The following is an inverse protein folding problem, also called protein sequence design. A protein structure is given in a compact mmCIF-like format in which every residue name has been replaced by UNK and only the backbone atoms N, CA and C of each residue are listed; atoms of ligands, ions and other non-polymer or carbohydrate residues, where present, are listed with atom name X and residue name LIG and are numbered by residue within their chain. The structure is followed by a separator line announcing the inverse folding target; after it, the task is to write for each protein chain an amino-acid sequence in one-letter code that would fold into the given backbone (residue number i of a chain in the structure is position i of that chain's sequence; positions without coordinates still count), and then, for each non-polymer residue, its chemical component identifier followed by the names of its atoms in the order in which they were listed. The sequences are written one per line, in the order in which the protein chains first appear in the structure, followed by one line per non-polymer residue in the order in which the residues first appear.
data_IF_544304171234
#
_entry.id   IF_544304171234
#
_cell.length_a   1.000
_cell.length_b   1.000
_cell.length_c   1.000
_cell.angle_alpha   90.00
_cell.angle_beta   90.00
_cell.angle_gamma   90.00
#
_symmetry.space_group_name_H-M   'P 1'
#
loop_
_entity.id
_entity.type
_entity.pdbx_description
1 polymer ?
#
# COMPACT_ATOMS: atom_id res chain seq x y z
N UNK A 1 -25.18 12.85 3.63
CA UNK A 1 -25.35 11.51 4.32
C UNK A 1 -26.32 11.26 5.67
N UNK A 2 -26.94 10.53 6.08
CA UNK A 2 -27.80 10.25 6.54
C UNK A 2 -27.66 11.42 7.93
N UNK A 3 -28.20 12.43 8.15
CA UNK A 3 -29.30 12.90 9.22
C UNK A 3 -30.42 12.10 9.51
N UNK A 4 -30.14 10.98 9.87
CA UNK A 4 -31.54 10.37 10.52
C UNK A 4 -31.87 10.57 11.77
N UNK A 5 -32.55 11.61 12.32
CA UNK A 5 -33.09 12.12 13.67
C UNK A 5 -33.78 10.76 14.56
N UNK A 6 -33.66 9.83 14.08
CA UNK A 6 -33.90 8.37 14.64
C UNK A 6 -32.75 7.53 14.81
N UNK A 7 -32.42 8.02 16.17
CA UNK A 7 -30.86 6.93 17.00
C UNK A 7 -31.27 5.85 16.88
N UNK A 8 -32.50 5.27 17.19
CA UNK A 8 -32.48 3.63 17.19
C UNK A 8 -32.71 2.52 15.96
N UNK A 9 -32.86 3.06 14.89
CA UNK A 9 -33.25 2.35 13.59
C UNK A 9 -31.83 1.76 13.03
N UNK A 10 -31.23 1.31 13.52
CA UNK A 10 -29.95 0.25 13.24
C UNK A 10 -30.21 -0.30 11.56
N UNK A 11 -29.80 1.04 10.81
CA UNK A 11 -29.96 0.81 9.19
C UNK A 11 -29.15 -0.14 8.05
N UNK A 12 -28.34 -0.38 9.04
CA UNK A 12 -27.05 -1.26 9.11
C UNK A 12 -26.85 -2.41 9.33
N UNK A 13 -26.29 -3.60 9.12
CA UNK A 13 -25.94 -4.96 9.67
C UNK A 13 -24.75 -5.62 9.50
N UNK A 14 -23.87 -5.80 10.38
CA UNK A 14 -22.46 -6.85 9.98
C UNK A 14 -22.60 -7.82 10.09
N UNK A 15 -22.45 -8.40 8.47
CA UNK A 15 -22.26 -9.89 8.40
C UNK A 15 -20.71 -10.28 9.10
N UNK A 16 -20.47 -10.84 10.02
CA UNK A 16 -19.01 -11.08 9.48
C UNK A 16 -19.13 -12.92 8.92
N UNK A 17 -17.96 -13.25 8.23
CA UNK A 17 -17.82 -14.21 8.14
C UNK A 17 -16.14 -14.99 8.58
N UNK A 18 -16.71 -15.82 9.39
CA UNK A 18 -15.15 -16.45 10.03
C UNK A 18 -14.45 -16.51 8.91
N UNK A 19 -12.99 -16.02 8.85
CA UNK A 19 -11.63 -16.55 8.36
C UNK A 19 -11.84 -17.58 8.79
N UNK A 20 -11.33 -18.81 7.90
CA UNK A 20 -10.25 -20.06 8.19
C UNK A 20 -9.00 -19.79 7.69
N UNK A 21 -8.14 -18.89 8.90
CA UNK A 21 -6.73 -18.57 9.09
C UNK A 21 -6.42 -19.62 9.77
N UNK A 22 -4.99 -20.19 9.55
CA UNK A 22 -4.34 -21.34 10.51
C UNK A 22 -3.28 -20.82 10.97
N UNK A 23 -2.89 -21.00 12.71
CA UNK A 23 -2.14 -20.34 13.27
C UNK A 23 -0.87 -19.78 12.67
N UNK A 24 -0.20 -18.75 12.74
CA UNK A 24 0.74 -18.25 12.46
C UNK A 24 1.85 -18.10 13.39
N UNK A 25 2.82 -18.69 13.61
CA UNK A 25 4.17 -18.29 14.75
C UNK A 25 5.07 -17.22 14.11
N UNK A 26 5.13 -15.84 15.36
CA UNK A 26 5.41 -14.74 14.52
C UNK A 26 6.89 -14.92 15.43
N UNK A 27 8.14 -14.05 14.24
CA UNK A 27 9.63 -14.30 15.36
C UNK A 27 9.88 -12.95 15.19
N UNK A 28 10.51 -12.20 15.65
CA UNK A 28 11.13 -10.92 15.85
C UNK A 28 12.66 -10.87 16.05
N UNK A 29 12.83 -10.49 15.26
CA UNK A 29 14.89 -10.28 15.54
C UNK A 29 15.13 -9.59 17.12
N UNK A 30 16.63 -9.88 17.17
CA UNK A 30 16.87 -9.67 18.70
C UNK A 30 17.46 -8.68 19.18
N UNK A 31 17.86 -7.99 17.44
CA UNK A 31 18.56 -6.23 17.37
C UNK A 31 18.35 -6.07 16.30
N UNK A 32 17.96 -4.95 16.23
CA UNK A 32 17.89 -3.87 14.76
C UNK A 32 18.91 -4.48 13.84
N UNK A 33 18.54 -4.59 12.35
CA UNK A 33 19.35 -4.45 11.25
C UNK A 33 19.76 -3.35 10.47
N UNK A 34 21.01 -3.42 10.10
CA UNK A 34 21.37 -1.95 9.37
C UNK A 34 20.87 -1.40 7.77
N UNK A 35 20.23 -3.19 7.34
CA UNK A 35 20.23 -3.61 5.77
C UNK A 35 19.15 -4.56 5.94
N UNK A 36 17.82 -3.84 5.95
CA UNK A 36 16.77 -4.86 5.97
C UNK A 36 16.35 -5.97 4.65
N UNK A 37 17.07 -5.19 3.20
CA UNK A 37 16.81 -6.03 2.03
C UNK A 37 17.97 -6.92 2.14
N UNK A 38 19.06 -6.69 2.43
CA UNK A 38 20.07 -7.89 2.67
C UNK A 38 19.67 -9.39 3.81
N UNK A 39 19.49 -8.24 4.60
CA UNK A 39 18.71 -9.68 6.14
C UNK A 39 17.17 -10.05 5.65
N UNK A 40 16.98 -9.49 4.77
CA UNK A 40 15.39 -10.47 3.87
C UNK A 40 16.09 -11.28 2.86
N UNK A 41 16.71 -11.51 1.93
CA UNK A 41 17.68 -12.29 1.35
C UNK A 41 18.18 -13.56 2.52
N UNK A 42 19.05 -13.02 3.04
CA UNK A 42 19.87 -14.19 4.19
C UNK A 42 18.80 -14.74 4.87
N UNK A 43 17.63 -14.40 5.48
CA UNK A 43 16.30 -14.99 5.90
C UNK A 43 15.66 -15.78 5.00
N UNK A 44 15.24 -15.33 3.82
CA UNK A 44 14.44 -15.92 2.56
C UNK A 44 15.74 -17.48 2.57
N UNK A 45 16.91 -17.13 2.31
CA UNK A 45 17.82 -18.54 2.53
C UNK A 45 17.74 -19.11 3.25
N UNK A 46 17.68 -18.67 4.76
CA UNK A 46 17.85 -19.67 5.73
C UNK A 46 16.82 -20.48 5.97
N UNK A 47 15.23 -20.12 5.66
CA UNK A 47 14.06 -20.42 5.24
C UNK A 47 14.08 -21.55 4.27
N UNK A 48 14.50 -21.13 2.88
CA UNK A 48 14.36 -22.66 1.95
C UNK A 48 15.60 -23.64 2.96
N UNK A 49 16.68 -23.37 3.29
CA UNK A 49 17.73 -24.52 3.83
C UNK A 49 17.26 -25.42 4.90
N UNK A 50 16.40 -24.85 5.70
CA UNK A 50 16.22 -25.34 6.78
C UNK A 50 14.83 -25.65 7.23
N UNK A 51 13.78 -25.20 6.41
CA UNK A 51 12.35 -24.79 7.02
C UNK A 51 11.98 -26.24 5.76
N UNK A 52 10.48 -26.47 6.48
CA UNK A 52 9.23 -27.83 6.26
C UNK A 52 9.17 -26.91 3.92
N UNK A 53 8.81 -28.27 3.19
CA UNK A 53 7.86 -27.33 2.08
C UNK A 53 6.98 -25.95 2.38
N UNK A 54 6.98 -25.07 1.24
CA UNK A 54 6.43 -24.58 1.42
C UNK A 54 6.95 -22.89 0.98
N UNK A 55 5.97 -21.72 -0.03
CA UNK A 55 6.75 -20.74 -0.51
C UNK A 55 6.93 -19.39 0.42
N UNK A 56 8.02 -18.49 -0.06
CA UNK A 56 7.87 -17.55 0.91
C UNK A 56 7.55 -16.26 0.41
N UNK A 57 6.80 -15.21 1.28
CA UNK A 57 6.85 -14.17 0.77
C UNK A 57 7.26 -13.31 1.23
N UNK A 58 8.37 -12.49 1.26
CA UNK A 58 8.82 -11.44 1.35
C UNK A 58 8.38 -9.74 1.41
N UNK A 59 8.34 -8.79 2.14
CA UNK A 59 8.03 -7.54 2.07
C UNK A 59 9.22 -7.08 1.95
N UNK A 60 9.15 -5.99 0.50
CA UNK A 60 10.29 -4.72 0.61
C UNK A 60 9.12 -2.97 0.01
N UNK A 61 9.92 -2.59 -0.09
CA UNK A 61 9.29 -1.16 -0.20
C UNK A 61 9.34 -0.53 -1.52
N UNK A 62 10.00 -0.65 -2.62
CA UNK A 62 10.05 -0.55 -3.64
C UNK A 62 10.53 -1.44 -4.51
N UNK A 63 10.32 -1.06 -5.97
CA UNK A 63 11.01 -1.51 -7.08
C UNK A 63 12.15 -2.14 -7.16
N UNK A 64 13.33 -1.19 -7.13
CA UNK A 64 14.68 -0.99 -6.96
C UNK A 64 15.22 -2.05 -5.87
N UNK A 65 14.72 -2.27 -4.84
CA UNK A 65 14.94 -2.93 -3.07
C UNK A 65 14.62 -4.34 -3.75
N UNK A 66 13.97 -4.75 -4.51
CA UNK A 66 12.78 -5.89 -4.40
C UNK A 66 13.70 -6.30 -5.76
N UNK A 67 14.17 -5.67 -6.95
CA UNK A 67 14.80 -6.32 -8.43
C UNK A 67 16.35 -6.52 -7.52
N UNK A 68 16.81 -6.01 -6.46
CA UNK A 68 18.21 -6.19 -5.90
C UNK A 68 18.03 -7.74 -5.32
N UNK A 69 17.17 -7.70 -4.17
CA UNK A 69 16.55 -8.86 -3.62
C UNK A 69 16.76 -10.28 -4.29
N UNK A 70 15.76 -10.00 -5.42
CA UNK A 70 15.76 -10.67 -6.18
C UNK A 70 16.38 -11.45 -7.15
N UNK A 71 17.87 -10.16 -7.43
CA UNK A 71 19.25 -10.88 -8.09
C UNK A 71 20.07 -11.24 -6.98
N UNK A 72 19.73 -10.96 -6.24
CA UNK A 72 20.75 -12.00 -4.92
C UNK A 72 20.52 -13.11 -5.05
N UNK A 73 19.36 -13.42 -4.58
CA UNK A 73 18.60 -15.08 -4.72
C UNK A 73 18.39 -15.91 -5.85
N UNK A 74 18.75 -15.15 -7.03
CA UNK A 74 19.18 -16.02 -8.16
C UNK A 74 20.80 -16.29 -8.52
N UNK A 75 21.55 -15.51 -7.56
CA UNK A 75 22.93 -15.44 -7.56
C UNK A 75 23.06 -16.68 -7.02
N UNK A 76 22.35 -16.79 -5.39
CA UNK A 76 22.28 -18.01 -4.55
C UNK A 76 22.09 -19.17 -5.17
N UNK A 77 20.66 -19.02 -6.04
CA UNK A 77 20.14 -20.31 -6.47
C UNK A 77 21.12 -20.77 -7.33
N UNK A 78 21.87 -20.24 -8.27
CA UNK A 78 22.84 -20.82 -9.41
C UNK A 78 24.22 -21.60 -8.81
N UNK A 79 24.35 -21.06 -7.44
CA UNK A 79 26.03 -21.67 -6.77
C UNK A 79 25.38 -22.70 -6.24
N UNK A 80 24.01 -23.20 -5.67
CA UNK A 80 23.75 -24.22 -5.79
C UNK A 80 23.70 -25.44 -5.95
N UNK A 81 24.00 -26.44 -5.44
CA UNK A 81 24.37 -27.58 -6.30
C UNK A 81 22.56 -28.29 -6.49
N UNK A 82 22.11 -28.51 -7.57
CA UNK A 82 21.07 -29.75 -8.20
C UNK A 82 20.75 -30.39 -7.07
N UNK A 83 21.16 -31.31 -6.17
CA UNK A 83 20.69 -32.34 -5.11
C UNK A 83 20.07 -31.25 -4.36
N UNK A 84 19.87 -30.26 -3.97
CA UNK A 84 18.93 -29.13 -3.15
C UNK A 84 17.86 -29.21 -3.95
N UNK A 85 17.01 -28.41 -2.73
CA UNK A 85 15.07 -27.88 -3.02
C UNK A 85 16.07 -26.86 -4.37
N UNK A 86 15.18 -26.71 -5.13
CA UNK A 86 15.19 -25.60 -6.43
C UNK A 86 15.03 -24.29 -5.79
N UNK A 87 15.45 -23.47 -5.83
CA UNK A 87 14.78 -21.96 -5.41
C UNK A 87 14.22 -21.38 -6.84
N UNK A 88 13.24 -20.69 -6.90
CA UNK A 88 12.74 -19.58 -7.80
C UNK A 88 12.26 -18.43 -7.25
N UNK A 89 12.99 -17.39 -7.66
CA UNK A 89 12.67 -16.12 -7.31
C UNK A 89 12.14 -14.95 -8.14
N UNK A 90 11.13 -14.34 -7.54
CA UNK A 90 9.84 -13.74 -8.40
C UNK A 90 10.19 -12.46 -7.69
N UNK A 91 9.90 -11.74 -8.93
CA UNK A 91 9.43 -9.84 -8.05
C UNK A 91 7.87 -9.74 -8.45
N UNK A 92 7.49 -8.78 -7.14
CA UNK A 92 6.19 -8.61 -7.32
C UNK A 92 6.05 -7.02 -7.23
N UNK A 93 5.54 -6.50 -8.46
CA UNK A 93 5.45 -4.86 -7.60
C UNK A 93 4.39 -3.75 -8.76
N UNK A 94 3.79 -2.70 -8.75
CA UNK A 94 3.25 -1.99 -9.48
C UNK A 94 3.36 -1.93 -10.81
N UNK A 95 4.49 -1.14 -11.15
CA UNK A 95 4.81 -1.02 -12.58
C UNK A 95 5.30 -2.65 -13.26
N UNK A 96 5.31 -3.71 -12.52
CA UNK A 96 5.67 -5.17 -13.37
C UNK A 96 4.73 -5.14 -14.35
N UNK A 97 5.43 -5.88 -15.49
CA UNK A 97 4.37 -6.26 -16.70
C UNK A 97 3.62 -7.21 -16.32
N UNK A 98 2.53 -7.40 -16.79
CA UNK A 98 1.45 -8.26 -16.73
C UNK A 98 1.56 -9.91 -16.80
N UNK A 99 2.00 -10.26 -17.81
CA UNK A 99 2.86 -11.62 -17.73
C UNK A 99 3.52 -11.99 -16.67
N UNK A 100 4.41 -10.91 -16.01
CA UNK A 100 5.39 -11.46 -14.97
C UNK A 100 4.81 -11.46 -13.94
N UNK A 101 3.94 -10.42 -13.51
CA UNK A 101 2.84 -10.65 -12.39
C UNK A 101 2.57 -12.11 -12.37
N UNK A 102 1.44 -12.70 -13.49
CA UNK A 102 1.12 -13.67 -12.87
C UNK A 102 1.57 -15.17 -13.08
N UNK A 103 3.23 -15.28 -13.28
CA UNK A 103 4.21 -15.72 -13.22
C UNK A 103 3.80 -16.06 -11.29
N UNK A 104 3.22 -15.33 -10.35
CA UNK A 104 3.61 -15.38 -9.09
C UNK A 104 2.39 -16.48 -8.60
N UNK A 105 0.86 -16.33 -9.65
CA UNK A 105 0.12 -17.38 -9.00
C UNK A 105 0.23 -18.78 -9.43
N UNK A 106 1.30 -18.94 -10.36
CA UNK A 106 1.82 -20.56 -10.53
C UNK A 106 1.95 -21.02 -9.60
N UNK A 107 1.45 -22.31 -9.53
CA UNK A 107 1.54 -23.29 -8.58
C UNK A 107 3.25 -23.95 -8.39
N UNK A 108 3.65 -23.98 -7.31
CA UNK A 108 5.19 -24.25 -7.09
C UNK A 108 5.52 -25.92 -7.63
N UNK A 109 6.04 -26.17 -8.63
CA UNK A 109 6.27 -27.82 -8.98
C UNK A 109 6.91 -28.56 -7.51
N UNK A 110 6.94 -29.73 -7.56
CA UNK A 110 7.51 -30.08 -6.17
C UNK A 110 9.35 -30.15 -6.93
N UNK A 111 9.86 -30.11 -5.85
CA UNK A 111 11.16 -30.16 -5.83
C UNK A 111 11.80 -28.90 -5.71
N UNK A 112 11.09 -27.54 -6.01
CA UNK A 112 10.90 -26.34 -6.02
C UNK A 112 10.78 -25.62 -4.65
N UNK A 113 10.83 -24.67 -4.21
CA UNK A 113 10.51 -23.61 -3.43
C UNK A 113 10.50 -22.10 -4.30
N UNK A 114 9.48 -21.27 -4.57
CA UNK A 114 9.05 -19.90 -4.33
C UNK A 114 9.09 -18.72 -4.09
N UNK A 115 10.15 -17.75 -3.89
CA UNK A 115 10.37 -17.08 -2.87
C UNK A 115 10.07 -15.32 -4.23
N UNK A 116 8.31 -14.98 -3.63
CA UNK A 116 8.37 -14.14 -3.72
C UNK A 116 8.49 -13.11 -2.93
N UNK A 117 9.07 -11.91 -3.72
CA UNK A 117 9.62 -10.44 -3.07
C UNK A 117 8.66 -9.51 -3.57
N UNK A 118 7.80 -8.97 -2.79
CA UNK A 118 6.69 -8.17 -3.15
C UNK A 118 6.67 -6.23 -2.37
N UNK A 119 6.34 -5.65 -3.26
CA UNK A 119 5.73 -4.75 -2.15
C UNK A 119 4.47 -4.46 -1.69
N UNK A 120 3.86 -4.17 -0.80
CA UNK A 120 2.37 -3.81 -0.35
C UNK A 120 1.51 -4.18 -1.34
N UNK A 121 1.59 -4.36 -2.25
CA UNK A 121 0.91 -4.97 -3.48
C UNK A 121 0.35 -6.54 -3.22
N UNK A 122 0.94 -7.19 -1.82
CA UNK A 122 0.60 -8.71 -2.07
C UNK A 122 -0.07 -8.47 -0.61
N UNK A 123 -0.48 -7.48 0.35
CA UNK A 123 -0.97 -7.31 1.69
C UNK A 123 -2.08 -7.15 1.78
N UNK A 124 -3.02 -6.87 0.56
CA UNK A 124 -4.57 -6.93 0.58
C UNK A 124 -5.03 -7.73 -0.24
N UNK A 125 -4.79 -7.29 -1.22
CA UNK A 125 -5.21 -7.48 -2.59
C UNK A 125 -4.98 -8.84 -3.29
N UNK A 126 -4.30 -9.66 -3.06
CA UNK A 126 -4.22 -10.95 -4.00
C UNK A 126 -3.65 -12.01 -3.35
N UNK A 127 -3.96 -13.14 -3.30
CA UNK A 127 -3.69 -14.40 -2.66
C UNK A 127 -2.76 -15.26 -3.65
N UNK A 128 -1.74 -15.61 -2.69
CA UNK A 128 -0.53 -16.25 -4.00
C UNK A 128 -0.35 -17.63 -3.20
N UNK A 129 -1.08 -18.32 -4.21
CA UNK A 129 -1.00 -20.05 -3.81
C UNK A 129 0.22 -20.52 -2.69
N UNK A 130 0.68 -21.23 -2.14
CA UNK A 130 1.58 -21.61 -1.42
C UNK A 130 2.73 -21.47 -0.34
N UNK A 131 2.20 -20.18 -0.16
CA UNK A 131 2.74 -19.39 1.04
C UNK A 131 2.35 -19.94 1.86
N UNK A 132 3.57 -19.90 3.17
CA UNK A 132 3.50 -20.53 4.19
C UNK A 132 4.60 -19.64 5.34
N UNK A 133 5.40 -19.17 4.65
CA UNK A 133 6.59 -18.51 4.91
C UNK A 133 6.60 -16.88 4.71
N UNK A 134 6.83 -15.93 5.76
CA UNK A 134 6.80 -14.34 5.29
C UNK A 134 8.03 -13.89 5.95
N UNK A 135 8.07 -12.73 4.91
CA UNK A 135 9.73 -12.12 5.89
C UNK A 135 9.38 -10.56 5.65
N UNK A 136 8.88 -9.91 6.54
CA UNK A 136 8.53 -8.96 6.97
C UNK A 136 9.72 -8.11 7.43
N UNK A 137 9.52 -6.63 6.10
CA UNK A 137 10.69 -5.19 6.94
C UNK A 137 10.10 -4.87 7.98
N UNK A 138 8.91 -4.61 7.99
CA UNK A 138 8.81 -4.01 8.80
C UNK A 138 8.35 -2.04 8.04
N UNK A 139 8.49 -1.70 6.84
CA UNK A 139 8.40 -0.08 6.07
C UNK A 139 7.90 -0.26 5.00
N UNK A 140 6.65 0.43 4.68
CA UNK A 140 6.40 0.86 3.06
C UNK A 140 6.63 1.97 2.63
N UNK A 141 6.59 1.95 1.69
CA UNK A 141 6.71 3.67 1.23
C UNK A 141 4.82 4.22 0.70
N UNK A 142 4.88 5.34 0.92
CA UNK A 142 3.48 5.44 1.07
C UNK A 142 3.64 7.64 0.56
N UNK A 143 1.98 7.49 -0.61
CA UNK A 143 2.72 8.96 -0.67
C UNK A 143 2.23 9.55 0.40
N UNK A 144 3.17 10.96 0.93
CA UNK A 144 2.39 11.90 1.88
C UNK A 144 2.45 13.18 1.82
N UNK A 145 1.30 14.16 2.16
CA UNK A 145 1.07 15.63 1.25
C UNK A 145 2.10 16.45 2.20
N UNK A 146 2.67 17.74 1.86
CA UNK A 146 3.26 18.37 2.72
C UNK A 146 2.67 19.56 2.31
N UNK A 147 1.85 20.41 2.94
CA UNK A 147 1.24 21.63 2.81
C UNK A 147 1.89 22.73 2.52
N UNK A 148 3.38 22.40 3.73
CA UNK A 148 3.92 24.06 3.52
C UNK A 148 5.00 23.67 2.36
N UNK A 149 4.89 23.00 1.56
CA UNK A 149 5.59 22.79 0.24
C UNK A 149 4.81 22.71 -1.02
N UNK A 150 3.73 22.43 -0.69
CA UNK A 150 2.64 22.10 -1.47
C UNK A 150 2.92 20.62 -2.74
N UNK A 151 3.61 19.71 -1.96
CA UNK A 151 3.76 18.80 -2.70
C UNK A 151 3.80 17.33 -1.89
N UNK A 152 3.11 16.47 -3.38
CA UNK A 152 3.05 15.09 -2.52
C UNK A 152 4.37 14.49 -2.48
N UNK A 153 4.51 14.13 -1.48
CA UNK A 153 6.20 13.01 -1.64
C UNK A 153 5.87 11.48 -1.04
N UNK A 154 6.89 10.35 -2.07
CA UNK A 154 6.72 9.24 -1.36
C UNK A 154 7.70 9.17 -0.34
N UNK A 155 7.35 8.80 0.50
CA UNK A 155 8.06 8.81 2.27
C UNK A 155 7.94 7.16 2.89
N UNK A 156 9.58 6.65 3.15
CA UNK A 156 9.78 5.29 3.66
C UNK A 156 9.03 5.99 5.14
N UNK A 157 8.20 4.75 5.72
CA UNK A 157 7.79 5.12 6.71
C UNK A 157 7.63 3.50 7.46
N UNK A 158 7.70 3.44 9.21
CA UNK A 158 6.81 2.14 9.25
C UNK A 158 6.17 1.59 8.75
N UNK A 159 5.24 0.46 9.24
CA UNK A 159 4.40 -0.24 8.97
C UNK A 159 3.14 -0.37 9.78
N UNK A 160 2.22 0.08 10.14
CA UNK A 160 1.04 0.05 11.36
C UNK A 160 0.97 -1.13 11.84
N UNK A 161 0.27 -2.00 13.07
CA UNK A 161 0.39 -3.04 13.52
C UNK A 161 -0.67 -3.72 12.61
N UNK A 162 -1.82 -2.91 12.19
CA UNK A 162 -2.86 -3.88 11.34
C UNK A 162 -2.13 -4.32 10.16
N UNK A 163 -1.52 -3.51 9.38
CA UNK A 163 -0.67 -3.77 8.64
C UNK A 163 0.69 -5.16 8.71
N UNK A 164 1.16 -4.90 9.53
CA UNK A 164 2.15 -6.30 9.89
C UNK A 164 1.29 -7.30 10.33
N UNK A 165 -0.01 -7.69 11.05
CA UNK A 165 -0.67 -9.08 10.96
C UNK A 165 -1.66 -9.10 9.74
N UNK A 166 -1.90 -8.30 8.73
CA UNK A 166 -2.20 -8.32 7.33
C UNK A 166 -1.22 -9.24 6.94
N UNK A 167 0.16 -8.78 6.94
CA UNK A 167 1.34 -9.17 6.33
C UNK A 167 1.45 -10.69 7.08
N UNK A 168 1.31 -10.91 8.25
CA UNK A 168 1.81 -12.01 9.45
C UNK A 168 0.45 -12.90 8.54
N UNK A 169 -0.68 -12.88 8.56
CA UNK A 169 -1.93 -13.60 7.95
C UNK A 169 -1.70 -13.92 6.73
N UNK A 170 -1.12 -13.26 5.70
CA UNK A 170 -0.49 -14.52 4.69
C UNK A 170 0.23 -15.67 4.30
N UNK A 171 0.96 -15.71 5.54
CA UNK A 171 1.63 -17.25 5.70
C UNK A 171 0.70 -18.32 6.29
N UNK A 172 -0.56 -17.73 6.90
CA UNK A 172 -1.85 -18.35 7.69
C UNK A 172 -2.92 -19.02 6.65
N UNK A 173 -2.91 -18.67 5.37
CA UNK A 173 -4.06 -19.16 4.46
C UNK A 173 -4.14 -20.39 4.37
N UNK A 174 -3.30 -21.27 3.92
CA UNK A 174 -3.01 -22.54 3.40
C UNK A 174 -3.26 -23.80 4.58
N UNK A 175 -2.70 -23.33 5.39
CA UNK A 175 -1.87 -24.10 6.44
C UNK A 175 -1.31 -23.42 7.99
N UNK A 176 -0.86 -24.08 8.66
CA UNK A 176 0.04 -23.15 9.75
C UNK A 176 1.35 -22.44 9.30
N UNK A 177 1.89 -21.12 9.37
CA UNK A 177 2.52 -20.79 8.83
C UNK A 177 3.60 -20.29 9.73
N UNK A 178 4.78 -19.22 9.45
CA UNK A 178 5.69 -18.38 10.28
C UNK A 178 5.71 -17.17 9.31
N UNK A 179 6.45 -16.38 10.39
CA UNK A 179 6.52 -14.73 9.64
C UNK A 179 7.34 -14.99 11.01
N UNK A 180 8.71 -13.94 9.67
CA UNK A 180 10.17 -13.47 10.43
C UNK A 180 10.00 -11.91 10.00
N UNK A 181 9.56 -11.03 11.28
CA UNK A 181 9.93 -9.41 11.42
C UNK A 181 11.12 -9.10 11.36
N UNK A 182 11.78 -8.64 10.86
CA UNK A 182 13.29 -7.93 10.44
C UNK A 182 13.16 -6.55 11.32
N UNK A 183 12.65 -6.86 12.42
CA UNK A 183 12.58 -5.58 13.67
C UNK A 183 12.32 -6.00 14.92
N UNK A 184 12.75 -5.59 16.25
CA UNK A 184 12.62 -5.67 17.39
C UNK A 184 10.98 -5.66 17.75
N UNK A 185 10.66 -6.65 18.51
CA UNK A 185 9.59 -7.02 19.28
C UNK A 185 8.97 -5.53 19.82
N UNK A 186 9.89 -4.74 20.63
CA UNK A 186 10.24 -3.30 21.56
C UNK A 186 9.64 -2.62 20.34
N UNK A 187 10.21 -2.32 19.00
CA UNK A 187 9.77 -1.76 18.29
C UNK A 187 8.38 -1.97 17.82
N UNK A 188 8.01 -3.28 17.28
CA UNK A 188 6.56 -3.74 17.25
C UNK A 188 5.46 -2.88 18.37
N UNK A 189 5.87 -2.97 19.56
CA UNK A 189 4.80 -2.19 20.04
C UNK A 189 4.31 -0.73 20.24
N UNK A 190 5.49 0.06 19.59
CA UNK A 190 5.54 1.25 19.35
C UNK A 190 5.01 1.93 18.27
N UNK A 191 4.47 0.67 17.41
CA UNK A 191 3.84 1.01 15.77
C UNK A 191 2.63 1.95 16.38
N UNK A 192 2.56 2.46 15.53
CA UNK A 192 0.39 2.65 15.60
C UNK A 192 -0.13 1.61 15.11
N UNK A 193 -1.17 1.72 15.69
CA UNK A 193 -2.70 1.00 15.61
C UNK A 193 -3.10 0.72 13.82
N UNK A 194 -3.33 2.00 13.08
CA UNK A 194 -3.33 1.63 11.58
C UNK A 194 -3.12 2.93 11.26
N UNK A 195 -2.79 2.51 9.96
CA UNK A 195 -2.44 3.28 9.00
C UNK A 195 -3.40 4.92 8.53
N UNK A 196 -3.12 5.71 8.73
CA UNK A 196 -3.72 7.27 8.40
C UNK A 196 -4.15 7.21 7.13
N UNK A 197 -5.58 6.85 7.39
CA UNK A 197 -6.73 6.80 6.18
C UNK A 197 -6.47 7.86 4.59
N UNK A 198 -6.31 7.64 3.62
CA UNK A 198 -5.36 8.74 2.21
C UNK A 198 -6.23 10.02 2.14
N UNK A 199 -7.44 10.04 2.52
CA UNK A 199 -8.24 11.41 2.88
C UNK A 199 -7.35 12.51 3.96
N UNK A 200 -6.44 11.86 4.91
CA UNK A 200 -5.75 13.06 5.92
C UNK A 200 -4.43 13.05 5.58
N UNK A 201 -3.91 11.89 4.42
CA UNK A 201 -2.57 12.30 4.10
C UNK A 201 -2.19 12.56 2.54
N UNK A 202 -3.08 13.24 1.60
CA UNK A 202 -3.03 13.14 0.06
C UNK A 202 -3.45 14.85 0.07
N UNK A 203 -2.94 15.28 -0.74
CA UNK A 203 -3.19 16.48 -1.45
C UNK A 203 -4.52 16.59 -1.87
N UNK A 204 -5.72 17.32 -1.81
CA UNK A 204 -7.29 17.05 -1.78
C UNK A 204 -8.36 18.51 -3.02
N UNK A 205 -7.25 19.19 -3.79
CA UNK A 205 -7.52 20.02 -4.97
C UNK A 205 -8.27 19.21 -6.05
N UNK A 206 -8.53 17.61 -6.16
CA UNK A 206 -9.22 16.90 -7.07
C UNK A 206 -10.66 16.71 -6.35
N UNK A 207 -10.45 16.34 -5.36
CA UNK A 207 -11.38 15.81 -4.51
C UNK A 207 -12.40 16.92 -4.61
N UNK A 208 -12.10 18.22 -3.72
CA UNK A 208 -12.76 19.44 -3.44
C UNK A 208 -13.64 19.72 -5.13
N UNK A 209 -12.83 19.94 -5.91
CA UNK A 209 -12.85 20.11 -7.17
C UNK A 209 -14.52 19.10 -7.35
N UNK A 210 -14.60 17.86 -7.70
CA UNK A 210 -15.46 17.45 -8.11
C UNK A 210 -16.49 17.64 -6.69
N UNK A 211 -16.44 17.67 -5.77
CA UNK A 211 -17.42 18.32 -4.66
C UNK A 211 -18.15 19.12 -4.95
N UNK A 212 -17.40 20.08 -5.57
CA UNK A 212 -17.81 21.02 -6.08
C UNK A 212 -18.37 21.36 -7.39
N UNK A 213 -18.09 20.46 -8.24
CA UNK A 213 -19.18 20.15 -9.20
C UNK A 213 -20.76 19.08 -8.77
N UNK A 214 -20.51 18.43 -7.78
CA UNK A 214 -22.21 17.82 -7.55
C UNK A 214 -22.56 19.03 -6.92
N UNK A 215 -22.44 20.42 -6.68
CA UNK A 215 -23.24 21.10 -5.88
C UNK A 215 -23.07 21.36 -4.24
N UNK A 216 -21.85 21.13 -3.89
CA UNK A 216 -21.63 20.94 -2.54
C UNK A 216 -20.45 22.05 -2.36
N UNK A 217 -21.65 23.29 -1.50
CA UNK A 217 -21.07 24.62 -1.36
C UNK A 217 -19.80 24.42 -0.64
N UNK A 218 -20.28 24.08 0.83
CA UNK A 218 -19.82 24.06 1.97
C UNK A 218 -18.89 22.20 2.34
N UNK A 219 -17.54 22.41 1.37
CA UNK A 219 -16.71 21.45 1.94
C UNK A 219 -16.28 21.36 3.30
N UNK A 220 -16.17 22.35 4.19
CA UNK A 220 -15.86 22.30 5.47
C UNK A 220 -16.44 21.45 6.50
N UNK A 221 -17.77 21.51 5.37
CA UNK A 221 -19.17 21.16 6.50
C UNK A 221 -19.43 19.83 5.76
N UNK A 222 -18.94 18.89 4.96
CA UNK A 222 -19.11 17.72 4.45
C UNK A 222 -18.83 16.72 5.38
N UNK A 223 -19.52 15.36 5.52
CA UNK A 223 -19.91 14.64 6.38
C UNK A 223 -18.65 13.48 5.76
N UNK A 224 -17.58 13.56 5.67
CA UNK A 224 -16.45 13.18 5.27
C UNK A 224 -16.21 11.89 6.01
N UNK A 225 -16.17 10.86 5.46
CA UNK A 225 -16.03 9.34 6.21
C UNK A 225 -14.31 9.44 7.58
N UNK A 226 -13.58 9.76 7.16
CA UNK A 226 -12.19 10.24 7.98
C UNK A 226 -12.06 11.56 7.72
N UNK A 227 -12.18 12.84 8.30
CA UNK A 227 -12.25 14.35 8.07
C UNK A 227 -10.70 14.87 7.38
N UNK A 228 -10.54 15.22 6.73
CA UNK A 228 -9.10 15.47 6.55
C UNK A 228 -9.14 16.88 7.01
N UNK A 229 -7.46 17.20 7.86
CA UNK A 229 -6.73 18.01 8.50
C UNK A 229 -7.22 19.26 7.40
N UNK A 230 -7.88 20.61 8.18
CA UNK A 230 -8.35 21.79 8.01
C UNK A 230 -7.19 22.61 7.09
N UNK A 231 -5.86 22.43 7.12
CA UNK A 231 -5.18 23.17 6.48
C UNK A 231 -4.79 22.93 5.14
N UNK A 232 -5.57 21.46 4.91
CA UNK A 232 -5.22 20.35 3.39
C UNK A 232 -6.29 21.11 3.00
N UNK A 233 -7.48 21.26 3.51
CA UNK A 233 -8.60 21.91 2.67
C UNK A 233 -8.46 22.84 2.18
N UNK A 234 -7.77 23.71 3.19
CA UNK A 234 -7.89 25.35 2.97
C UNK A 234 -6.76 25.58 1.63
N UNK A 235 -5.38 24.69 1.70
CA UNK A 235 -4.63 24.57 0.72
C UNK A 235 -5.51 24.37 -0.51
N UNK A 236 -6.28 23.41 -0.75
CA UNK A 236 -6.47 22.85 -1.90
C UNK A 236 -7.51 23.56 -2.74
N UNK A 237 -8.31 24.62 -1.58
CA UNK A 237 -9.29 25.63 -1.99
C UNK A 237 -8.14 26.98 -2.82
N UNK A 238 -7.31 27.26 -2.18
CA UNK A 238 -6.38 28.56 -2.08
C UNK A 238 -5.93 28.03 -3.96
N UNK A 239 -5.23 26.23 -3.88
CA UNK A 239 -5.34 26.40 -5.55
C UNK A 239 -6.21 26.29 -6.50
N UNK A 240 -6.95 25.77 -6.37
CA UNK A 240 -7.93 26.13 -6.62
C UNK A 240 -8.92 27.04 -6.98
N UNK A 241 -8.71 28.09 -6.09
CA UNK A 241 -8.93 29.48 -6.78
C UNK A 241 -7.84 29.98 -7.30
N UNK A 242 -6.46 30.13 -7.35
CA UNK A 242 -5.48 30.31 -7.95
C UNK A 242 -5.55 30.13 -8.90
N UNK A 243 -6.16 28.73 -10.00
CA UNK A 243 -6.25 27.74 -10.80
C UNK A 243 -7.55 28.66 -11.56
N UNK A 244 -8.27 29.74 -11.33
CA UNK A 244 -9.43 29.88 -11.58
C UNK A 244 -10.61 29.38 -11.85
N UNK A 245 -10.75 28.28 -11.00
CA UNK A 245 -11.53 26.83 -11.23
C UNK A 245 -12.54 27.08 -10.15
N UNK A 246 -12.55 27.95 -8.73
CA UNK A 246 -13.45 28.69 -7.89
C UNK A 246 -13.71 30.29 -7.98
N UNK A 247 -14.41 30.74 -7.81
CA UNK A 247 -14.60 32.15 -7.74
C UNK A 247 -14.20 32.65 -6.26
N UNK A 248 -14.00 33.52 -6.07
CA UNK A 248 -14.19 34.82 -4.73
C UNK A 248 -14.49 34.00 -3.37
N UNK A 249 -15.99 33.67 -4.06
CA UNK A 249 -17.11 33.29 -2.82
C UNK A 249 -17.14 31.81 -3.21
N UNK A 250 -16.20 31.15 -3.82
CA UNK A 250 -16.06 29.27 -3.44
C UNK A 250 -16.74 28.55 -4.54
N UNK A 251 -17.72 30.05 -5.57
CA UNK A 251 -18.66 29.06 -6.12
C UNK A 251 -17.97 28.47 -7.54
N UNK A 252 -17.87 27.46 -8.23
CA UNK A 252 -17.23 26.81 -9.40
C UNK A 252 -17.78 27.72 -10.55
N UNK A 253 -16.44 28.38 -11.14
CA UNK A 253 -16.51 29.70 -12.24
C UNK A 253 -16.98 28.54 -13.72
N UNK A 254 -17.61 28.99 -14.46
CA UNK A 254 -18.37 28.65 -15.69
C UNK A 254 -17.70 29.53 -16.73
N UNK A 255 -17.23 28.78 -17.90
CA UNK A 255 -17.11 27.19 -18.21
C UNK A 255 -15.72 26.59 -17.91
N UNK A 256 -14.80 27.42 -17.24
CA UNK A 256 -13.37 26.91 -16.94
C UNK A 256 -13.33 25.82 -15.47
N UNK A 257 -13.90 26.14 -14.68
CA UNK A 257 -13.82 25.40 -13.07
C UNK A 257 -14.71 23.73 -13.62
N UNK A 258 -15.96 24.10 -14.25
CA UNK A 258 -16.97 23.01 -15.14
C UNK A 258 -16.19 22.03 -15.89
N UNK A 259 -14.99 22.63 -16.95
CA UNK A 259 -14.82 21.74 -17.99
C UNK A 259 -13.51 21.07 -16.69
N UNK A 260 -13.02 21.81 -15.72
CA UNK A 260 -11.49 21.30 -15.52
C UNK A 260 -12.21 19.92 -14.67
N UNK A 261 -13.40 20.29 -14.15
CA UNK A 261 -14.28 19.03 -13.14
C UNK A 261 -14.60 17.77 -14.14
N UNK A 262 -14.84 17.72 -15.58
CA UNK A 262 -15.31 17.06 -16.33
C UNK A 262 -13.32 15.82 -16.43
N UNK A 263 -12.36 16.58 -16.74
CA UNK A 263 -11.32 15.77 -16.75
C UNK A 263 -10.88 15.19 -15.94
N UNK A 264 -10.37 13.78 -16.03
CA UNK A 264 -10.01 12.59 -15.57
C UNK A 264 -8.26 13.05 -14.88
N UNK A 265 -8.38 14.50 -14.34
CA UNK A 265 -6.79 14.32 -14.54
C UNK A 265 -6.67 15.96 -12.92
N UNK A 266 -5.60 15.64 -12.44
CA UNK A 266 -5.44 16.86 -11.42
C UNK A 266 -5.53 18.12 -12.20
N UNK A 267 -6.15 18.87 -11.07
CA UNK A 267 -6.73 20.46 -11.37
C UNK A 267 -5.71 21.14 -12.07
N UNK A 268 -4.15 21.25 -12.27
CA UNK A 268 -3.05 21.51 -12.50
C UNK A 268 -2.94 21.44 -13.92
N UNK A 269 -2.92 19.92 -14.56
CA UNK A 269 -2.85 19.64 -15.91
C UNK A 269 -4.14 19.56 -16.18
N UNK A 270 -5.55 19.85 -15.62
CA UNK A 270 -6.45 20.17 -16.24
C UNK A 270 -6.41 21.41 -17.20
N UNK A 271 -6.31 22.45 -16.09
CA UNK A 271 -5.83 23.71 -16.65
C UNK A 271 -5.07 23.98 -18.03
N UNK A 272 -3.93 23.15 -17.87
CA UNK A 272 -2.75 23.78 -18.51
C UNK A 272 -3.40 23.02 -19.92
N UNK A 273 -3.66 21.35 -20.02
CA UNK A 273 -4.22 21.05 -21.07
C UNK A 273 -5.50 22.22 -21.72
N UNK A 274 -6.63 22.96 -20.85
CA UNK A 274 -7.63 23.85 -21.56
C UNK A 274 -7.26 25.17 -22.10
N UNK A 275 -6.04 25.33 -21.61
CA UNK A 275 -5.31 26.67 -21.82
C UNK A 275 -4.55 26.79 -23.30
N UNK A 276 -3.82 25.06 -23.30
CA UNK A 276 -2.79 25.18 -24.55
C UNK A 276 -2.78 25.53 -25.66
N UNK A 277 -3.85 25.40 -25.88
CA UNK A 277 -4.76 26.00 -27.32
C UNK A 277 -4.55 27.72 -27.53
N UNK A 278 -4.41 28.36 -26.60
CA UNK A 278 -4.23 29.63 -26.59
C UNK A 278 -3.04 29.98 -26.76
N UNK A 279 -1.65 29.02 -26.92
CA UNK A 279 -0.29 29.36 -26.94
C UNK A 279 0.30 28.59 -28.45
#
# INVERSE_FOLDING_TARGET
FNQSTEKDKKSTVIMSVEGKLYPVQVHFLRDPVPDYVTSTVDTAIRIHKNEQPGDVLCFLTGQEEVDRAVGLLRDHASSTPRRDLELVALPMYGSLPNADQLRVFQNTPKGQRKIVVATNIAETSVTIPGIVYVVDCGFVKMQWYNVSTLSDSLVLVPVSKASAEQRAGRAGRVRPGKVYRLYCEKDYTTLHNATPPEMQRMELSGAVLQLKALGIDNVLRFAFPSPPPARHLASALELLHGLGAIDNNGALTSPLGLHMAEFPLPPLHSKALLVSGEF
#
